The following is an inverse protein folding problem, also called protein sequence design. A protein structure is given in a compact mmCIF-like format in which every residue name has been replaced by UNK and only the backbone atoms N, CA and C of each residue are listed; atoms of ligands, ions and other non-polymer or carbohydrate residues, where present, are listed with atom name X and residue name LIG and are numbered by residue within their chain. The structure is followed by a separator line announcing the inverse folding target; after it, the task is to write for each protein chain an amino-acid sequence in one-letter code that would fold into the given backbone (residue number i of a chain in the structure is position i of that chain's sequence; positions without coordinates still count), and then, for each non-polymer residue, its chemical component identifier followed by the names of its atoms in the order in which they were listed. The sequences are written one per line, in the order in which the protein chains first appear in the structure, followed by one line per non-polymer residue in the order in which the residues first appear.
data_IF_322580108265
#
_entry.id   IF_322580108265
#
_cell.length_a   1.000
_cell.length_b   1.000
_cell.length_c   1.000
_cell.angle_alpha   90.00
_cell.angle_beta   90.00
_cell.angle_gamma   90.00
#
_symmetry.space_group_name_H-M   'P 1'
#
loop_
_entity.id
_entity.type
_entity.pdbx_description
1 polymer ?
#
# COMPACT_ATOMS: atom_id res chain seq x y z
N UNK A 1 19.94 36.32 -12.22
CA UNK A 1 18.83 34.93 -11.74
C UNK A 1 19.03 34.37 -12.97
N UNK A 2 19.38 33.00 -12.50
CA UNK A 2 19.94 31.81 -13.60
C UNK A 2 18.55 31.54 -14.00
N UNK A 3 18.05 32.06 -14.87
CA UNK A 3 16.40 30.82 -15.34
C UNK A 3 17.38 29.68 -15.41
N UNK A 4 17.01 28.31 -14.12
CA UNK A 4 16.86 27.85 -14.57
C UNK A 4 15.20 26.91 -15.54
N UNK A 5 16.49 26.38 -16.37
CA UNK A 5 15.60 25.87 -17.91
C UNK A 5 15.02 24.69 -17.27
N UNK A 6 13.54 24.71 -17.87
CA UNK A 6 12.42 23.57 -17.50
C UNK A 6 13.25 22.58 -18.07
N UNK A 7 13.30 21.12 -17.13
CA UNK A 7 13.92 20.20 -17.73
C UNK A 7 13.08 19.59 -18.86
N UNK A 8 14.04 18.82 -19.94
CA UNK A 8 13.53 18.14 -20.92
C UNK A 8 12.18 17.28 -20.79
N UNK A 9 11.80 17.45 -21.65
CA UNK A 9 10.43 16.03 -21.68
C UNK A 9 11.13 14.32 -21.62
N UNK A 10 10.45 13.42 -22.08
CA UNK A 10 9.61 13.27 -20.82
C UNK A 10 10.48 13.33 -19.28
N UNK A 11 9.56 13.79 -17.99
CA UNK A 11 9.66 13.48 -17.04
C UNK A 11 8.64 13.45 -15.81
N UNK A 12 8.86 12.85 -14.60
CA UNK A 12 7.72 13.08 -13.77
C UNK A 12 7.91 14.16 -12.76
N UNK A 13 7.01 15.25 -12.46
CA UNK A 13 7.43 16.53 -12.08
C UNK A 13 6.00 15.96 -10.35
N UNK A 14 6.92 15.68 -9.58
CA UNK A 14 6.75 15.20 -7.94
C UNK A 14 6.02 16.67 -7.23
N UNK A 15 5.13 17.19 -7.18
CA UNK A 15 4.32 18.57 -6.48
C UNK A 15 4.49 18.49 -4.97
N UNK A 16 5.60 18.80 -4.33
CA UNK A 16 6.19 18.85 -2.94
C UNK A 16 4.55 19.29 -2.24
N UNK A 17 3.37 20.35 -2.60
CA UNK A 17 2.50 21.25 -2.11
C UNK A 17 1.62 20.44 -1.66
N UNK A 18 1.27 19.44 -3.24
CA UNK A 18 0.28 17.85 -2.99
C UNK A 18 0.65 16.71 -2.26
N UNK A 19 2.14 16.41 -2.31
CA UNK A 19 2.09 15.59 -1.55
C UNK A 19 2.21 16.11 0.06
N UNK A 20 2.67 17.16 0.49
CA UNK A 20 2.11 17.53 1.74
C UNK A 20 0.77 17.66 1.97
N UNK A 21 -0.25 17.78 1.07
CA UNK A 21 -1.93 17.80 1.39
C UNK A 21 -2.31 16.60 1.67
N UNK A 22 -1.62 15.33 0.73
CA UNK A 22 -2.04 14.14 1.81
C UNK A 22 -1.46 13.40 2.49
N UNK A 23 -0.07 14.20 3.17
CA UNK A 23 0.59 13.95 4.52
C UNK A 23 -0.61 14.41 5.49
N UNK A 24 -1.04 15.62 5.51
CA UNK A 24 -1.76 16.34 6.35
C UNK A 24 -2.93 15.07 6.44
N UNK A 25 -3.53 14.68 5.72
CA UNK A 25 -4.69 13.71 5.68
C UNK A 25 -4.45 12.03 6.51
N UNK A 26 -3.09 11.91 6.13
CA UNK A 26 -2.60 11.01 7.30
C UNK A 26 -1.99 10.87 8.68
N UNK A 27 -1.45 11.96 8.77
CA UNK A 27 -1.88 12.69 10.18
C UNK A 27 -3.25 13.20 10.80
N UNK A 28 -4.11 13.79 10.21
CA UNK A 28 -5.69 13.61 10.85
C UNK A 28 -5.50 12.07 11.55
N UNK A 29 -5.52 11.19 10.42
CA UNK A 29 -6.04 9.47 10.97
C UNK A 29 -5.38 8.72 11.48
N UNK A 30 -3.79 9.53 12.01
CA UNK A 30 -2.95 8.86 13.02
C UNK A 30 -3.42 9.08 14.10
N UNK A 31 -3.95 10.32 14.39
CA UNK A 31 -4.40 11.53 15.59
C UNK A 31 -5.52 10.91 16.35
N UNK A 32 -5.99 10.82 15.35
CA UNK A 32 -7.67 10.55 15.78
C UNK A 32 -7.67 8.92 15.61
N UNK A 33 -7.24 8.14 14.84
CA UNK A 33 -8.01 6.70 14.85
C UNK A 33 -6.68 6.11 16.27
N UNK A 34 -5.40 6.64 16.28
CA UNK A 34 -4.36 5.80 16.64
C UNK A 34 -3.73 4.46 16.01
N UNK A 35 -4.34 4.62 14.93
CA UNK A 35 -3.50 3.49 13.72
C UNK A 35 -1.91 4.44 13.20
N UNK A 36 -1.09 3.64 13.04
CA UNK A 36 -0.07 3.76 12.33
C UNK A 36 0.10 3.49 11.17
N UNK A 37 1.02 4.96 10.06
CA UNK A 37 0.74 4.61 8.52
C UNK A 37 2.10 4.07 8.30
N UNK A 38 2.22 2.94 7.16
CA UNK A 38 3.76 2.70 6.92
C UNK A 38 3.09 3.13 5.53
N UNK A 39 4.64 3.44 4.55
CA UNK A 39 4.38 4.15 3.25
C UNK A 39 4.64 2.62 2.51
N UNK A 40 3.55 1.91 1.86
CA UNK A 40 3.81 1.23 0.69
C UNK A 40 4.55 0.99 -0.14
N UNK A 41 5.97 0.67 -0.31
CA UNK A 41 7.30 0.81 -1.03
C UNK A 41 6.70 0.16 -2.61
N UNK A 42 6.04 -0.82 -2.65
CA UNK A 42 5.40 -1.07 -4.14
C UNK A 42 4.40 -0.26 -4.82
N UNK A 43 4.38 0.65 -4.05
CA UNK A 43 3.37 1.74 -5.20
C UNK A 43 4.34 3.11 -5.46
N UNK A 44 5.20 3.89 -3.95
CA UNK A 44 5.94 4.71 -4.31
C UNK A 44 7.26 4.25 -3.28
N UNK A 45 8.56 4.45 -4.52
CA UNK A 45 9.85 4.50 -3.92
C UNK A 45 11.13 5.65 -4.21
N UNK A 46 10.29 6.71 -4.25
CA UNK A 46 11.15 7.93 -4.95
C UNK A 46 11.74 8.39 -4.19
N UNK A 47 12.53 7.84 -3.23
CA UNK A 47 13.45 7.71 -1.89
C UNK A 47 13.80 9.46 -1.91
N UNK A 48 14.70 10.73 -2.87
CA UNK A 48 14.46 11.75 -2.93
C UNK A 48 13.32 12.76 -1.96
N UNK A 49 12.35 12.26 -2.12
CA UNK A 49 11.19 12.88 -1.11
C UNK A 49 10.89 12.12 0.13
N UNK A 50 11.54 11.15 0.99
CA UNK A 50 10.93 10.69 1.61
C UNK A 50 11.48 11.04 3.08
N UNK A 51 12.49 12.51 2.78
CA UNK A 51 12.52 13.06 4.16
C UNK A 51 11.31 13.96 4.61
N UNK A 52 10.49 14.74 3.19
CA UNK A 52 9.00 15.26 3.62
C UNK A 52 8.25 13.89 4.61
N UNK A 53 7.76 12.78 3.61
CA UNK A 53 6.92 11.57 3.70
C UNK A 53 7.46 11.38 5.23
N UNK A 54 8.25 11.12 5.87
CA UNK A 54 8.70 10.76 7.32
C UNK A 54 8.43 11.50 8.28
N UNK A 55 7.77 12.71 8.31
CA UNK A 55 7.75 13.33 9.21
C UNK A 55 6.18 12.99 9.26
N UNK A 56 5.22 12.40 8.66
CA UNK A 56 4.21 12.42 8.50
C UNK A 56 3.39 10.62 8.74
N UNK A 57 4.78 10.09 8.86
CA UNK A 57 4.29 8.30 8.58
C UNK A 57 4.80 7.55 9.43
N UNK A 58 4.24 6.55 9.78
CA UNK A 58 5.47 5.82 11.20
C UNK A 58 6.70 4.93 10.52
N UNK A 59 6.65 4.81 9.12
CA UNK A 59 7.94 3.62 8.12
C UNK A 59 7.14 3.18 7.35
N UNK A 60 7.62 1.74 6.41
CA UNK A 60 7.45 1.75 5.61
C UNK A 60 7.16 0.05 5.49
N UNK A 61 6.50 -0.22 4.41
CA UNK A 61 5.90 -1.61 4.49
C UNK A 61 6.56 -2.50 3.08
N UNK A 62 7.01 -3.24 2.83
CA UNK A 62 7.78 -3.78 1.60
C UNK A 62 7.54 -5.37 1.18
N UNK A 63 8.05 -5.39 0.13
CA UNK A 63 7.19 -6.63 -0.25
C UNK A 63 8.36 -7.34 -1.06
N UNK A 64 9.57 -7.01 -0.85
CA UNK A 64 11.19 -7.53 -1.41
C UNK A 64 12.50 -7.40 -0.58
N UNK A 65 13.22 -7.87 -0.47
CA UNK A 65 14.56 -7.68 0.22
C UNK A 65 15.54 -6.20 -0.35
N UNK A 66 15.41 -5.98 -1.48
CA UNK A 66 15.24 -4.38 -1.98
C UNK A 66 14.68 -3.16 -1.19
N UNK A 67 12.99 -3.74 -1.46
CA UNK A 67 12.50 -2.47 -0.58
C UNK A 67 12.42 -2.70 1.04
N UNK A 68 12.97 -3.80 1.62
CA UNK A 68 13.28 -3.53 3.57
C UNK A 68 14.46 -3.08 3.86
N UNK A 69 15.23 -2.83 2.74
CA UNK A 69 16.70 -2.29 2.71
C UNK A 69 16.32 -0.58 2.56
N UNK A 70 15.96 -0.62 1.66
CA UNK A 70 15.56 0.70 1.24
C UNK A 70 14.59 1.58 1.95
N UNK A 71 13.56 1.00 2.80
CA UNK A 71 12.86 1.40 3.77
C UNK A 71 13.50 1.73 4.91
N UNK A 72 14.51 0.61 5.23
CA UNK A 72 15.52 0.63 6.54
C UNK A 72 16.55 2.06 6.42
N UNK A 73 17.55 2.13 4.82
CA UNK A 73 18.03 2.92 4.82
C UNK A 73 17.90 4.68 4.57
N UNK A 74 16.81 4.45 3.49
CA UNK A 74 16.25 5.97 3.45
C UNK A 74 15.25 6.96 4.09
N UNK A 75 13.95 6.09 4.74
CA UNK A 75 13.07 6.63 5.01
C UNK A 75 13.30 6.46 6.25
N UNK A 76 14.14 5.27 7.25
CA UNK A 76 14.04 5.17 8.38
C UNK A 76 12.18 4.92 9.38
N UNK A 77 12.65 4.71 10.54
CA UNK A 77 11.06 4.90 10.74
C UNK A 77 10.90 2.66 11.45
N UNK A 78 9.33 2.58 11.49
CA UNK A 78 8.91 1.25 11.18
C UNK A 78 9.08 0.85 10.26
N UNK A 79 10.09 -0.76 10.16
CA UNK A 79 10.28 -1.23 9.13
C UNK A 79 9.56 -2.38 8.96
N UNK A 80 8.24 -2.92 8.16
CA UNK A 80 7.86 -4.05 8.20
C UNK A 80 8.03 -4.65 6.68
N UNK A 81 8.56 -6.16 7.02
CA UNK A 81 8.96 -7.21 5.78
C UNK A 81 7.94 -7.90 5.52
N UNK A 82 7.10 -8.13 4.27
CA UNK A 82 6.15 -9.22 3.40
C UNK A 82 6.70 -9.60 2.64
N UNK A 83 6.79 -11.20 2.22
CA UNK A 83 7.04 -11.84 1.01
C UNK A 83 6.01 -12.89 0.71
N UNK A 84 5.43 -12.90 -0.33
CA UNK A 84 4.52 -14.06 -0.81
C UNK A 84 5.39 -15.48 -0.50
N UNK A 85 6.82 -15.45 -0.82
CA UNK A 85 7.60 -16.54 0.21
C UNK A 85 9.39 -15.51 -0.46
N UNK A 86 9.92 -15.90 1.19
CA UNK A 86 11.08 -15.43 1.35
C UNK A 86 12.06 -17.10 0.72
N UNK A 87 12.92 -16.72 0.28
CA UNK A 87 14.47 -17.08 0.19
C UNK A 87 14.96 -17.70 0.91
N UNK A 88 16.00 -18.57 1.04
CA UNK A 88 17.07 -18.90 2.48
C UNK A 88 18.22 -18.09 2.04
N UNK A 89 18.51 -17.37 0.90
CA UNK A 89 19.84 -16.38 0.92
C UNK A 89 19.50 -15.18 0.64
N UNK A 90 17.96 -15.16 1.19
CA UNK A 90 17.73 -13.15 1.93
C UNK A 90 16.66 -12.94 2.84
N UNK A 91 16.37 -14.05 3.41
CA UNK A 91 15.71 -14.13 4.68
C UNK A 91 16.35 -13.21 6.07
N UNK A 92 17.93 -14.02 5.82
CA UNK A 92 18.24 -13.22 7.35
C UNK A 92 18.90 -11.80 7.07
N UNK A 93 19.25 -10.99 5.93
CA UNK A 93 19.25 -10.06 5.61
C UNK A 93 18.07 -9.42 5.64
N UNK A 94 17.01 -10.25 5.16
CA UNK A 94 15.62 -9.10 5.25
C UNK A 94 15.53 -8.83 6.76
N UNK A 95 15.61 -9.75 7.62
CA UNK A 95 15.31 -10.31 9.32
C UNK A 95 16.31 -8.44 9.98
N UNK A 96 17.25 -8.60 9.10
CA UNK A 96 18.16 -7.54 9.67
C UNK A 96 18.02 -6.06 9.75
N UNK A 97 17.00 -5.88 8.84
CA UNK A 97 16.46 -4.48 8.14
C UNK A 97 15.08 -4.68 8.71
N UNK A 98 14.30 -5.39 8.96
CA UNK A 98 13.01 -5.24 9.54
C UNK A 98 12.53 -5.16 11.21
N UNK A 99 11.46 -4.61 11.40
CA UNK A 99 11.02 -4.62 13.06
C UNK A 99 10.23 -5.42 13.07
N UNK A 100 9.28 -6.01 12.00
CA UNK A 100 8.55 -7.28 11.74
C UNK A 100 8.91 -7.29 10.37
N UNK A 101 8.19 -8.99 10.65
CA UNK A 101 8.38 -9.95 9.57
C UNK A 101 7.00 -10.46 9.50
N UNK A 102 6.34 -10.93 7.96
CA UNK A 102 4.94 -11.16 7.99
C UNK A 102 5.34 -11.96 6.79
N UNK A 103 4.64 -13.39 7.33
CA UNK A 103 4.94 -14.70 6.25
C UNK A 103 3.47 -14.50 5.40
N UNK A 104 3.45 -15.28 4.62
CA UNK A 104 2.30 -15.62 3.42
C UNK A 104 1.72 -16.62 3.99
N UNK A 105 2.22 -17.66 4.34
CA UNK A 105 1.71 -19.01 4.92
C UNK A 105 2.51 -19.90 6.50
N UNK A 106 1.68 -20.69 6.59
CA UNK A 106 1.77 -21.51 7.69
C UNK A 106 3.12 -22.39 7.37
N UNK A 107 3.56 -22.65 6.45
CA UNK A 107 4.81 -23.31 6.16
C UNK A 107 5.90 -22.39 6.18
N UNK A 108 5.74 -21.13 5.50
CA UNK A 108 6.97 -19.96 5.52
C UNK A 108 7.58 -19.53 7.08
N UNK A 109 6.13 -19.04 7.99
CA UNK A 109 6.34 -19.13 9.21
C UNK A 109 7.06 -20.45 9.66
N UNK A 110 6.75 -21.35 9.66
CA UNK A 110 7.03 -22.69 9.69
C UNK A 110 8.81 -22.90 9.34
N UNK A 111 9.40 -22.92 8.42
CA UNK A 111 10.63 -22.78 7.84
C UNK A 111 11.45 -21.93 8.30
N UNK A 112 11.05 -20.61 8.55
CA UNK A 112 12.04 -19.49 8.93
C UNK A 112 11.45 -18.52 10.21
N UNK A 113 11.16 -19.55 11.25
CA UNK A 113 10.53 -19.06 12.71
C UNK A 113 11.80 -19.06 13.22
N UNK A 114 13.07 -19.81 13.10
CA UNK A 114 14.47 -19.53 13.64
C UNK A 114 14.99 -18.14 13.24
N UNK A 115 15.08 -18.03 12.19
CA UNK A 115 15.87 -17.12 11.57
C UNK A 115 15.00 -15.43 11.87
N UNK A 116 14.20 -15.86 12.13
CA UNK A 116 13.17 -14.44 12.48
C UNK A 116 12.88 -14.45 14.26
N UNK A 117 13.32 -15.45 14.97
CA UNK A 117 13.70 -15.04 16.08
C UNK A 117 13.73 -14.00 17.02
N UNK A 118 14.25 -12.99 16.43
CA UNK A 118 14.79 -11.85 17.18
C UNK A 118 13.71 -10.79 16.98
N UNK A 119 12.66 -10.94 15.95
CA UNK A 119 11.88 -9.75 15.44
C UNK A 119 10.70 -10.52 16.04
N UNK A 120 9.65 -9.49 15.51
CA UNK A 120 7.99 -9.31 15.72
C UNK A 120 7.89 -10.14 14.46
N UNK A 121 6.92 -11.06 14.39
CA UNK A 121 6.35 -11.94 13.38
C UNK A 121 4.96 -11.98 13.67
N UNK A 122 4.13 -11.83 11.79
CA UNK A 122 2.87 -11.94 11.84
C UNK A 122 2.47 -12.69 10.82
N UNK A 123 1.28 -13.20 10.51
CA UNK A 123 1.08 -13.95 9.29
C UNK A 123 0.04 -13.22 8.77
N UNK A 124 -0.51 -13.73 6.79
CA UNK A 124 -1.31 -12.92 6.38
C UNK A 124 -2.53 -13.55 6.17
N UNK A 125 -3.77 -13.01 6.78
CA UNK A 125 -4.76 -13.27 6.65
C UNK A 125 -5.62 -13.54 5.18
N UNK A 126 -6.36 -14.26 4.61
CA UNK A 126 -7.35 -14.37 3.52
C UNK A 126 -8.60 -14.40 3.99
N UNK A 127 -9.38 -13.17 4.24
CA UNK A 127 -11.08 -12.85 4.46
C UNK A 127 -11.54 -13.73 3.52
N UNK A 128 -11.34 -14.04 2.22
CA UNK A 128 -12.28 -14.49 1.11
C UNK A 128 -12.77 -13.57 0.60
N UNK A 129 -12.70 -12.04 0.64
CA UNK A 129 -13.88 -11.03 0.45
C UNK A 129 -12.85 -10.13 -0.27
N UNK A 130 -12.63 -9.00 -1.26
CA UNK A 130 -11.80 -7.77 -1.97
C UNK A 130 -12.84 -6.58 -2.74
N UNK A 131 -12.32 -5.56 -2.47
CA UNK A 131 -13.09 -4.54 -3.37
C UNK A 131 -12.53 -4.38 -4.62
N UNK A 132 -11.56 -5.19 -4.84
CA UNK A 132 -11.18 -5.12 -5.99
C UNK A 132 -11.68 -5.71 -7.54
N UNK A 133 -11.92 -4.46 -8.35
CA UNK A 133 -12.71 -4.84 -9.90
C UNK A 133 -11.69 -5.76 -10.53
N UNK A 134 -9.99 -5.81 -10.43
CA UNK A 134 -9.47 -6.18 -11.61
C UNK A 134 -8.56 -7.75 -10.86
N UNK A 135 -8.89 -8.63 -11.98
CA UNK A 135 -8.73 -10.24 -11.53
C UNK A 135 -7.36 -10.33 -10.97
N UNK A 136 -6.58 -9.49 -12.01
CA UNK A 136 -4.75 -9.73 -11.72
C UNK A 136 -4.53 -9.04 -9.99
N UNK A 137 -5.65 -8.00 -9.48
CA UNK A 137 -5.00 -7.01 -8.21
C UNK A 137 -5.61 -7.61 -7.21
N UNK A 138 -7.20 -8.47 -7.23
CA UNK A 138 -7.77 -9.26 -6.58
C UNK A 138 -6.65 -10.36 -5.73
N UNK A 139 -6.61 -10.07 -4.43
CA UNK A 139 -5.74 -10.78 -3.36
C UNK A 139 -7.26 -11.69 -2.80
N UNK A 140 -8.23 -12.25 -3.29
CA UNK A 140 -9.34 -12.73 -2.81
C UNK A 140 -10.03 -13.36 -3.78
N UNK A 141 -9.30 -13.36 -4.79
CA UNK A 141 -10.36 -13.85 -5.92
C UNK A 141 -9.61 -16.01 -6.05
N UNK A 142 -10.61 -16.74 -6.60
CA UNK A 142 -10.84 -17.88 -7.22
C UNK A 142 -8.82 -18.48 -6.89
N UNK A 143 -8.90 -19.15 -6.05
CA UNK A 143 -7.24 -20.23 -5.83
C UNK A 143 -6.59 -18.79 -5.61
N UNK A 144 -5.96 -18.02 -4.97
CA UNK A 144 -5.73 -17.14 -4.31
C UNK A 144 -4.45 -17.78 -3.40
N UNK A 145 -3.74 -17.33 -3.98
CA UNK A 145 -2.21 -17.66 -2.91
C UNK A 145 -1.92 -17.02 -1.45
N UNK A 146 -2.75 -16.16 -1.62
CA UNK A 146 -2.28 -15.10 -0.43
C UNK A 146 -2.68 -14.89 0.46
N UNK A 147 -2.20 -14.79 1.40
CA UNK A 147 -2.84 -15.32 3.03
C UNK A 147 -3.23 -16.73 3.36
N UNK A 148 -3.29 -17.06 4.84
CA UNK A 148 -4.60 -18.32 5.32
C UNK A 148 -5.51 -17.92 5.64
N UNK A 149 -6.38 -19.44 5.46
CA UNK A 149 -7.99 -18.71 5.94
C UNK A 149 -8.45 -19.51 6.63
N UNK A 150 -7.98 -20.58 6.79
CA UNK A 150 -8.54 -21.36 8.17
C UNK A 150 -8.07 -21.34 9.69
N UNK A 151 -8.83 -20.60 10.50
CA UNK A 151 -8.84 -20.60 11.29
C UNK A 151 -8.34 -21.45 12.79
N UNK A 152 -8.75 -22.64 12.39
CA UNK A 152 -8.45 -23.72 13.41
C UNK A 152 -7.19 -24.27 12.99
N UNK A 153 -6.16 -24.17 11.95
CA UNK A 153 -4.88 -24.36 11.93
C UNK A 153 -4.36 -23.40 11.87
N UNK A 154 -4.56 -21.99 12.13
CA UNK A 154 -3.27 -20.59 13.08
C UNK A 154 -3.75 -20.74 14.12
N UNK A 155 -4.66 -20.85 14.82
CA UNK A 155 -4.67 -20.95 16.37
C UNK A 155 -3.82 -21.43 17.21
N UNK A 156 -3.33 -22.61 16.91
CA UNK A 156 -2.16 -23.48 17.28
C UNK A 156 -1.00 -22.96 17.34
N UNK A 157 -1.00 -21.89 16.42
CA UNK A 157 0.75 -20.90 15.88
C UNK A 157 0.41 -19.62 16.92
N UNK A 158 -0.20 -19.30 17.63
CA UNK A 158 -0.31 -18.18 18.08
C UNK A 158 0.56 -17.42 19.38
N UNK A 159 1.58 -18.42 19.81
CA UNK A 159 2.60 -18.49 20.35
C UNK A 159 3.91 -18.05 19.65
N UNK A 160 3.67 -18.30 18.17
CA UNK A 160 4.94 -17.65 16.94
C UNK A 160 4.85 -16.56 16.70
N UNK A 161 3.54 -16.22 16.35
CA UNK A 161 3.54 -14.93 15.76
C UNK A 161 2.38 -13.94 16.99
N UNK A 162 2.70 -12.54 16.48
CA UNK A 162 1.56 -11.65 17.28
C UNK A 162 0.65 -10.98 16.45
N UNK A 163 0.83 -11.18 15.31
CA UNK A 163 -0.36 -10.29 14.89
C UNK A 163 -0.48 -10.23 13.58
N UNK A 164 -1.34 -9.78 12.32
CA UNK A 164 -1.69 -10.05 11.52
C UNK A 164 -1.38 -9.06 10.46
N UNK A 165 -1.21 -9.33 9.21
CA UNK A 165 -1.52 -8.74 7.78
C UNK A 165 -2.81 -9.02 7.08
N UNK A 166 -3.90 -8.51 7.02
CA UNK A 166 -5.01 -8.45 6.04
C UNK A 166 -4.86 -6.95 5.13
N UNK A 167 -5.22 -7.68 3.31
CA UNK A 167 -4.68 -6.76 2.92
C UNK A 167 -5.93 -7.40 0.99
N UNK A 168 -7.03 -6.47 1.28
CA UNK A 168 -8.22 -7.15 0.78
C UNK A 168 -8.84 -5.52 0.22
N UNK A 169 -7.78 -4.62 0.45
CA UNK A 169 -8.66 -3.44 -0.43
C UNK A 169 -7.68 -3.12 -1.48
N UNK A 170 -8.54 -2.46 -2.87
CA UNK A 170 -7.97 -2.00 -4.19
C UNK A 170 -8.87 -0.77 -4.56
N UNK A 171 -8.16 0.30 -4.32
CA UNK A 171 -8.63 1.64 -4.98
C UNK A 171 -10.03 2.03 -4.32
N UNK A 172 -10.31 1.44 -3.10
CA UNK A 172 -11.36 1.61 -2.30
C UNK A 172 -12.01 2.90 -1.81
N UNK A 173 -12.38 3.44 -2.17
CA UNK A 173 -13.14 4.79 -2.38
C UNK A 173 -14.65 4.90 -1.86
N UNK A 174 -15.06 3.71 -1.12
CA UNK A 174 -16.33 3.31 -0.36
C UNK A 174 -16.48 3.17 0.90
N UNK A 175 -16.37 4.01 2.02
CA UNK A 175 -15.87 3.37 3.34
C UNK A 175 -17.23 2.61 3.44
N UNK A 176 -18.49 2.75 3.00
CA UNK A 176 -19.30 1.90 4.06
C UNK A 176 -18.89 0.16 3.01
N UNK A 177 -18.25 0.16 2.30
CA UNK A 177 -17.81 -1.20 1.69
C UNK A 177 -16.67 -1.19 2.90
N UNK A 178 -15.43 -1.10 3.08
CA UNK A 178 -14.50 -0.81 3.96
C UNK A 178 -15.04 -1.62 5.36
N UNK A 179 -15.98 -0.47 5.61
CA UNK A 179 -16.82 -1.06 6.88
C UNK A 179 -17.33 -2.45 6.83
N UNK A 180 -18.30 -3.04 5.96
CA UNK A 180 -18.71 -3.87 5.77
C UNK A 180 -17.82 -5.08 5.36
N UNK A 181 -16.48 -5.23 4.81
CA UNK A 181 -15.40 -6.06 4.81
C UNK A 181 -15.09 -5.99 6.22
N UNK A 182 -14.70 -4.99 6.80
CA UNK A 182 -13.90 -4.96 7.91
C UNK A 182 -14.92 -6.22 9.19
N UNK A 183 -16.15 -5.67 9.23
CA UNK A 183 -16.91 -6.10 9.95
C UNK A 183 -16.97 -7.85 9.55
N UNK A 184 -16.70 -7.91 8.13
CA UNK A 184 -16.79 -10.08 7.99
C UNK A 184 -15.59 -10.88 8.42
N UNK A 185 -14.13 -9.69 8.51
CA UNK A 185 -13.20 -9.98 8.79
C UNK A 185 -13.07 -9.89 10.62
N UNK A 186 -14.09 -9.33 11.27
CA UNK A 186 -14.26 -9.69 12.84
C UNK A 186 -15.14 -10.83 13.25
N UNK A 187 -16.50 -11.28 12.33
CA UNK A 187 -17.05 -12.53 12.38
C UNK A 187 -15.79 -13.62 12.13
N UNK A 188 -15.24 -13.54 11.01
CA UNK A 188 -14.60 -14.59 10.94
C UNK A 188 -12.53 -15.18 11.42
N UNK A 189 -12.31 -13.89 12.01
CA UNK A 189 -11.50 -14.01 12.69
C UNK A 189 -11.15 -13.48 13.85
N UNK A 190 -12.56 -13.20 14.85
CA UNK A 190 -12.11 -12.40 16.07
C UNK A 190 -11.40 -13.18 16.98
N UNK A 191 -11.70 -14.27 17.23
CA UNK A 191 -10.98 -15.18 18.20
C UNK A 191 -9.44 -15.72 17.94
N UNK A 192 -9.08 -15.18 16.45
CA UNK A 192 -7.30 -15.34 16.26
C UNK A 192 -7.22 -13.32 16.94
N UNK A 193 -7.89 -12.24 16.33
CA UNK A 193 -7.86 -11.09 16.59
C UNK A 193 -7.86 -10.28 18.47
N UNK A 194 -8.22 -11.21 19.11
CA UNK A 194 -8.24 -11.21 20.65
C UNK A 194 -7.36 -11.69 20.90
N UNK A 195 -5.97 -12.30 20.79
CA UNK A 195 -4.95 -12.96 20.34
C UNK A 195 -3.91 -12.28 20.46
N UNK A 196 -4.05 -10.97 19.36
CA UNK A 196 -3.29 -10.42 18.60
C UNK A 196 -2.65 -9.42 19.63
N UNK A 197 -1.74 -8.57 18.72
CA UNK A 197 -0.84 -7.79 19.80
C UNK A 197 -0.94 -6.50 18.40
N UNK A 198 -1.00 -6.53 17.08
CA UNK A 198 -1.49 -6.19 16.08
C UNK A 198 -1.85 -6.71 14.75
N UNK A 199 -2.80 -5.59 14.16
CA UNK A 199 -3.33 -5.76 12.88
C UNK A 199 -2.51 -4.48 11.61
N UNK A 200 -2.08 -5.12 11.06
CA UNK A 200 -2.11 -4.31 9.78
C UNK A 200 -3.64 -4.73 8.57
N UNK A 201 -3.88 -3.61 8.80
CA UNK A 201 -5.34 -3.54 7.47
C UNK A 201 -4.73 -3.28 5.63
N UNK A 202 -3.35 -3.26 5.65
CA UNK A 202 -3.11 -3.18 4.40
C UNK A 202 -3.41 -1.39 3.71
N UNK A 203 -3.33 -1.67 2.41
CA UNK A 203 -3.27 -0.25 1.09
C UNK A 203 -4.71 -0.46 0.75
N UNK A 204 -4.71 0.31 -0.38
CA UNK A 204 -5.80 0.36 -1.11
C UNK A 204 -7.04 0.79 -0.52
N UNK A 205 -6.96 1.59 0.39
CA UNK A 205 -8.37 2.47 0.96
C UNK A 205 -7.91 3.76 1.08
N UNK A 206 -8.74 4.78 -0.21
CA UNK A 206 -8.78 5.86 -0.37
C UNK A 206 -9.01 7.13 0.21
N UNK A 207 -8.51 7.25 1.52
CA UNK A 207 -8.84 7.99 2.92
C UNK A 207 -8.03 9.21 2.62
N UNK A 208 -7.35 9.70 1.57
CA UNK A 208 -7.14 11.02 1.63
C UNK A 208 -8.15 11.81 0.31
N UNK A 209 -8.90 10.92 -0.31
CA UNK A 209 -9.70 11.75 -1.38
C UNK A 209 -10.25 12.85 -1.15
N UNK A 210 -11.23 13.54 -1.74
CA UNK A 210 -11.56 14.80 -1.18
C UNK A 210 -12.65 14.86 -0.41
N UNK A 211 -13.70 13.28 -0.53
CA UNK A 211 -14.91 13.77 -0.43
C UNK A 211 -15.19 12.11 1.06
N UNK A 212 -13.81 12.10 1.10
CA UNK A 212 -13.86 10.53 1.92
C UNK A 212 -13.90 10.85 3.34
N UNK A 213 -15.30 9.58 4.04
CA UNK A 213 -15.46 10.46 5.68
C UNK A 213 -14.65 10.15 6.26
N UNK A 214 -13.36 10.99 6.67
CA UNK A 214 -12.07 10.33 7.06
C UNK A 214 -12.52 10.53 8.67
N UNK A 215 -13.72 11.39 9.22
CA UNK A 215 -13.64 11.04 10.49
C UNK A 215 -14.84 9.97 11.03
N UNK A 216 -15.35 8.71 10.42
CA UNK A 216 -16.04 8.08 10.38
C UNK A 216 -15.44 6.51 10.13
N UNK A 217 -14.44 6.95 8.85
CA UNK A 217 -13.05 6.17 9.27
C UNK A 217 -12.49 6.23 10.33
N UNK A 218 -11.93 7.24 10.80
CA UNK A 218 -10.84 7.28 12.19
C UNK A 218 -11.47 6.64 13.40
N UNK A 219 -13.03 6.57 13.24
CA UNK A 219 -13.75 6.25 14.44
C UNK A 219 -13.97 4.77 14.12
N UNK A 220 -14.11 4.22 13.20
CA UNK A 220 -14.09 3.08 13.17
C UNK A 220 -12.92 2.08 12.90
N UNK A 221 -11.47 2.79 12.56
CA UNK A 221 -10.46 2.10 13.06
C UNK A 221 -9.85 2.09 14.43
N UNK A 222 -10.16 2.90 15.17
CA UNK A 222 -10.56 3.04 16.70
C UNK A 222 -11.53 2.14 17.47
N UNK A 223 -12.35 1.76 17.07
CA UNK A 223 -13.64 1.22 17.35
C UNK A 223 -13.10 0.02 17.53
N UNK A 224 -12.45 -0.66 16.06
CA UNK A 224 -11.77 -2.19 16.09
C UNK A 224 -10.29 -2.21 16.70
N UNK A 225 -9.68 -1.39 16.90
CA UNK A 225 -8.50 -1.55 17.95
C UNK A 225 -8.76 -1.77 19.32
N UNK A 226 -9.99 -0.75 19.80
CA UNK A 226 -10.53 -0.99 21.76
C UNK A 226 -11.12 -2.00 21.52
N UNK A 227 -11.43 -2.84 20.17
CA UNK A 227 -12.80 -4.39 20.20
C UNK A 227 -11.94 -5.21 20.39
N UNK A 228 -10.16 -5.02 20.33
CA UNK A 228 -9.44 -6.34 20.05
C UNK A 228 -7.80 -6.39 20.79
N UNK A 229 -8.13 -4.53 21.45
CA UNK A 229 -6.89 -4.52 21.97
C UNK A 229 -5.53 -4.48 21.27
N UNK A 230 -5.79 -4.28 20.05
CA UNK A 230 -4.62 -4.25 18.80
C UNK A 230 -4.12 -3.02 18.68
N UNK A 231 -2.96 -2.82 18.19
CA UNK A 231 -1.86 -1.52 17.42
C UNK A 231 -2.23 -1.74 15.80
N UNK A 232 -3.22 -0.79 15.63
CA UNK A 232 -3.59 -0.85 13.75
C UNK A 232 -2.57 -0.07 13.32
N UNK A 233 -1.94 -1.39 12.12
CA UNK A 233 -1.36 -0.26 10.78
C UNK A 233 -2.35 -0.17 9.44
N UNK A 234 -1.86 0.76 9.06
CA UNK A 234 -2.32 1.06 8.05
C UNK A 234 -1.33 1.01 6.66
N UNK A 235 -1.13 0.75 5.28
CA UNK A 235 -0.11 0.81 4.72
C UNK A 235 -0.28 1.44 3.27
N UNK A 236 -0.89 2.42 3.04
CA UNK A 236 -1.10 3.59 2.27
C UNK A 236 0.24 3.58 0.85
N UNK A 237 -0.05 2.89 -0.18
CA UNK A 237 0.45 3.52 -1.36
C UNK A 237 0.05 4.61 -2.00
N UNK A 238 -1.09 4.20 -2.70
CA UNK A 238 -1.44 5.27 -3.97
C UNK A 238 -2.57 6.42 -2.75
N UNK A 239 -2.82 6.52 -1.89
CA UNK A 239 -3.34 7.45 -1.05
C UNK A 239 -2.66 8.42 -0.58
N UNK A 240 -1.00 7.36 -0.22
CA UNK A 240 -0.26 8.96 0.34
C UNK A 240 0.46 9.68 -1.04
N UNK A 241 0.29 8.82 -1.97
CA UNK A 241 0.67 10.13 -3.56
C UNK A 241 -0.05 10.19 -4.46
N UNK A 242 -1.77 9.95 -4.47
CA UNK A 242 -2.52 10.37 -5.33
C UNK A 242 -2.93 12.21 -5.96
N UNK A 243 -2.76 12.23 -7.23
CA UNK A 243 -2.81 13.58 -7.33
C UNK A 243 -1.78 14.45 -7.25
N UNK A 244 -0.12 14.09 -6.38
CA UNK A 244 0.50 14.56 -6.17
C UNK A 244 1.78 14.55 -7.52
N UNK A 245 1.18 14.15 -8.44
CA UNK A 245 2.50 13.37 -9.66
C UNK A 245 1.75 13.99 -10.69
N UNK A 246 2.70 14.57 -11.73
CA UNK A 246 2.23 14.37 -13.23
C UNK A 246 3.25 13.71 -13.50
N UNK A 247 3.34 13.35 -15.15
CA UNK A 247 4.10 13.19 -16.26
C UNK A 247 3.87 13.83 -17.52
N UNK A 248 5.01 14.81 -17.34
CA UNK A 248 5.71 16.06 -18.48
C UNK A 248 5.81 15.31 -19.71
N UNK A 249 5.16 15.59 -20.50
CA UNK A 249 5.46 15.25 -22.24
C UNK A 249 5.44 15.92 -23.22
N UNK A 250 5.65 16.25 -24.22
CA UNK A 250 5.67 16.88 -25.62
C UNK A 250 4.96 16.72 -26.70
N UNK A 251 4.53 17.01 -27.23
CA UNK A 251 4.08 16.44 -28.34
C UNK A 251 5.11 16.35 -30.14
N UNK A 252 5.32 15.61 -30.43
CA UNK A 252 6.56 15.19 -31.60
C UNK A 252 5.58 15.09 -32.54
N UNK A 253 4.81 14.32 -33.14
CA UNK A 253 3.48 14.18 -34.45
C UNK A 253 2.36 14.42 -34.05
N UNK A 254 1.67 15.22 -35.33
CA UNK A 254 0.30 15.25 -35.35
C UNK A 254 -0.29 14.31 -36.59
N UNK A 255 -1.62 13.41 -36.66
CA UNK A 255 -2.10 13.46 -37.80
C UNK A 255 -3.30 12.86 -37.37
N UNK A 256 -3.98 12.72 -39.03
CA UNK A 256 -5.84 12.05 -38.96
C UNK A 256 -5.78 10.69 -39.01
N UNK A 257 -6.55 9.78 -38.54
CA UNK A 257 -6.92 8.84 -39.04
C UNK A 257 -8.10 8.08 -38.34
N UNK A 258 -9.00 8.90 -38.76
CA UNK A 258 -11.02 8.70 -38.27
C UNK A 258 -10.82 9.55 -37.33
N UNK A 259 -9.42 9.54 -36.23
CA UNK A 259 -9.98 10.59 -35.41
C UNK A 259 -8.14 11.63 -35.30
N UNK A 260 -8.30 12.41 -34.44
CA UNK A 260 -7.26 13.49 -34.33
C UNK A 260 -6.48 12.58 -33.61
N UNK A 261 -5.26 12.42 -33.90
CA UNK A 261 -3.96 12.09 -33.14
C UNK A 261 -2.66 13.00 -32.99
N UNK A 262 -2.55 12.87 -31.43
CA UNK A 262 -1.05 13.25 -31.34
C UNK A 262 -0.24 12.43 -30.59
N UNK A 263 1.27 12.39 -31.05
CA UNK A 263 2.19 11.17 -30.76
C UNK A 263 3.25 12.09 -30.00
N UNK A 264 3.65 11.58 -28.73
CA UNK A 264 4.29 12.09 -27.41
C UNK A 264 5.46 11.68 -27.35
N UNK A 265 6.39 12.06 -27.02
CA UNK A 265 7.82 11.75 -26.25
C UNK A 265 7.90 10.78 -25.25
N UNK A 266 6.64 10.30 -24.84
CA UNK A 266 6.32 8.98 -23.83
C UNK A 266 5.59 7.53 -24.41
N UNK A 267 5.52 6.87 -23.29
CA UNK A 267 4.94 5.07 -23.99
C UNK A 267 4.20 4.97 -22.96
N UNK A 268 3.12 4.28 -22.63
CA UNK A 268 2.44 3.42 -21.90
C UNK A 268 2.74 2.64 -21.44
N UNK A 269 3.38 1.32 -22.27
CA UNK A 269 4.47 0.52 -21.72
C UNK A 269 5.41 0.78 -21.04
N UNK A 270 6.35 1.60 -21.18
CA UNK A 270 7.45 2.09 -20.42
C UNK A 270 7.06 2.90 -19.65
N UNK A 271 6.46 3.61 -19.42
CA UNK A 271 6.54 4.90 -18.54
C UNK A 271 4.81 4.67 -17.49
N UNK A 272 3.79 4.13 -17.98
CA UNK A 272 2.61 3.99 -17.58
C UNK A 272 1.88 2.69 -17.32
N UNK A 273 2.93 1.89 -17.17
CA UNK A 273 2.70 0.30 -17.51
C UNK A 273 1.08 -0.66 -17.08
N UNK A 274 1.07 -0.05 -15.86
CA UNK A 274 -0.45 0.08 -14.99
C UNK A 274 -1.75 0.35 -16.39
N UNK A 275 -1.71 1.48 -17.24
CA UNK A 275 -2.42 1.96 -18.25
C UNK A 275 -2.66 0.63 -18.98
N UNK A 276 -1.50 -0.35 -19.60
CA UNK A 276 -1.60 -1.09 -20.68
C UNK A 276 -2.02 -2.36 -19.88
N UNK A 277 -1.22 -2.80 -18.77
CA UNK A 277 -1.93 -3.98 -18.30
C UNK A 277 -2.96 -3.99 -17.95
N UNK A 278 -4.26 -3.26 -17.35
CA UNK A 278 -5.46 -2.94 -16.92
C UNK A 278 -6.22 -2.05 -18.04
N UNK A 279 -5.76 -1.71 -19.02
CA UNK A 279 -6.59 -1.20 -19.97
C UNK A 279 -7.21 -0.33 -20.16
N UNK A 280 -6.44 0.49 -18.69
CA UNK A 280 -6.97 1.82 -18.41
C UNK A 280 -6.49 3.02 -19.51
N UNK A 281 -7.35 3.93 -19.42
CA UNK A 281 -7.00 5.29 -20.11
C UNK A 281 -6.44 6.84 -19.37
N UNK A 282 -5.26 7.71 -19.82
CA UNK A 282 -4.76 8.28 -19.15
C UNK A 282 -5.00 9.17 -19.47
N UNK A 283 -5.55 10.11 -18.38
CA UNK A 283 -5.83 11.69 -18.30
C UNK A 283 -4.90 12.21 -18.30
N UNK A 284 -5.16 13.39 -19.14
CA UNK A 284 -4.93 14.98 -19.84
C UNK A 284 -4.93 15.91 -18.97
N UNK A 285 -4.32 16.42 -18.13
CA UNK A 285 -4.40 17.93 -17.95
C UNK A 285 -3.59 18.82 -17.97
N UNK A 286 -3.93 20.08 -18.38
CA UNK A 286 -5.44 20.53 -18.53
C UNK A 286 -6.07 19.97 -20.35
N UNK A 287 -7.07 18.82 -19.87
CA UNK A 287 -7.82 18.70 -21.26
C UNK A 287 -8.21 19.65 -21.52
N UNK A 288 -8.10 21.11 -22.35
CA UNK A 288 -9.01 22.22 -22.62
C UNK A 288 -9.06 22.13 -24.73
N UNK A 289 -8.44 21.00 -25.11
CA UNK A 289 -8.23 20.70 -26.30
C UNK A 289 -9.95 20.46 -26.87
N UNK A 290 -10.22 20.88 -28.38
CA UNK A 290 -11.69 20.76 -29.12
C UNK A 290 -11.67 19.39 -29.02
N UNK A 291 -10.69 18.36 -29.16
CA UNK A 291 -10.52 17.09 -29.80
C UNK A 291 -10.86 16.07 -28.47
N UNK A 292 -11.41 15.25 -28.42
CA UNK A 292 -11.54 13.71 -27.30
C UNK A 292 -10.21 12.76 -28.10
#
# INVERSE_FOLDING_TARGET
MSATSEPRTPYYLIDRSKLLDNMRKIDIVRERSGAKSLLALKCFATWSVFDLMREHMDGTTSSSLNEVRLGRQRFGGETHAYSVAWADHEIDEAVSHADKIIFNSIQQLERFCGNASGIVRGLRLNPGVSSSSFDLADPARPFSRLGEWDAVRIMPLMDRISGFMIHNNCENSDFALFDAMLSQIEERFGELLKRAEWVSLGGGIHFTGDDYPIDDFCERLKRFSDTFGVQVYLEPGEASITKSTTLEVTVLDTLFNGKHLAVVDSSIEAHMLDLLIYRESARIAPNEGAHE
#
